data_IF_414758687710
#
_entry.id   IF_414758687710
#
_cell.length_a   1.000
_cell.length_b   1.000
_cell.length_c   1.000
_cell.angle_alpha   90.00
_cell.angle_beta   90.00
_cell.angle_gamma   90.00
#
_symmetry.space_group_name_H-M   'P 1'
#
loop_
_entity.id
_entity.type
_entity.pdbx_description
1 polymer ?
#
# COMPACT_ATOMS: atom_id res chain seq x y z
N UNK A 1 23.26 -9.24 36.19
CA UNK A 1 22.77 -9.56 35.05
C UNK A 1 22.02 -8.04 34.98
N UNK A 2 22.62 -7.32 34.01
CA UNK A 2 21.65 -6.10 33.54
C UNK A 2 20.93 -6.24 32.40
N UNK A 3 19.24 -6.20 32.94
CA UNK A 3 18.45 -6.56 31.33
C UNK A 3 18.61 -5.02 31.04
N UNK A 4 19.32 -4.55 29.96
CA UNK A 4 19.01 -3.37 29.42
C UNK A 4 17.62 -3.47 28.31
N UNK A 5 16.54 -3.29 29.45
CA UNK A 5 15.00 -3.16 28.53
C UNK A 5 15.29 -1.73 27.70
N UNK A 6 15.35 -2.48 25.88
CA UNK A 6 15.22 -1.31 25.00
C UNK A 6 14.11 -0.48 25.02
N UNK A 7 14.11 0.81 25.87
CA UNK A 7 13.25 1.88 25.31
C UNK A 7 12.03 1.96 24.62
N UNK A 8 10.79 1.58 24.98
CA UNK A 8 9.86 1.60 23.90
C UNK A 8 9.76 2.08 22.42
N UNK A 9 9.70 3.55 22.30
CA UNK A 9 10.41 4.30 21.59
C UNK A 9 10.96 3.62 20.25
N UNK A 10 12.04 2.60 20.84
CA UNK A 10 12.93 2.08 19.84
C UNK A 10 12.05 1.08 19.08
N UNK A 11 11.41 0.40 19.33
CA UNK A 11 10.67 -1.11 19.21
C UNK A 11 9.05 -0.21 18.25
N UNK A 12 8.62 1.04 18.65
CA UNK A 12 8.00 2.04 17.76
C UNK A 12 8.53 2.52 16.39
N UNK A 13 9.91 2.76 16.56
CA UNK A 13 10.19 3.46 15.33
C UNK A 13 11.14 2.57 14.52
N UNK A 14 11.25 1.09 15.42
CA UNK A 14 12.06 0.21 14.17
C UNK A 14 10.85 -0.17 13.32
N UNK A 15 9.26 -0.72 13.88
CA UNK A 15 7.94 -1.53 13.60
C UNK A 15 7.59 -0.49 12.56
N UNK A 16 7.93 1.07 12.46
CA UNK A 16 6.99 1.99 12.00
C UNK A 16 7.95 1.98 10.08
N UNK A 17 9.24 2.14 10.41
CA UNK A 17 9.86 1.89 9.17
C UNK A 17 9.99 1.20 8.96
N UNK A 18 9.75 0.04 9.24
CA UNK A 18 9.36 -1.62 8.50
C UNK A 18 8.44 -1.62 8.04
N UNK A 19 7.14 -1.14 8.66
CA UNK A 19 5.87 -1.13 8.20
C UNK A 19 5.84 0.23 6.70
N UNK A 20 6.39 1.02 6.73
CA UNK A 20 6.51 1.99 5.86
C UNK A 20 7.73 1.37 4.32
N UNK A 21 8.33 0.74 4.99
CA UNK A 21 9.02 -0.26 3.68
C UNK A 21 8.65 -1.04 3.19
N UNK A 22 7.05 -1.77 4.06
CA UNK A 22 6.75 -2.59 3.08
C UNK A 22 5.20 -1.77 2.49
N UNK A 23 4.81 -0.58 2.93
CA UNK A 23 4.18 0.19 2.24
C UNK A 23 4.59 0.61 0.97
N UNK A 24 6.16 0.92 0.77
CA UNK A 24 6.53 1.59 -0.50
C UNK A 24 6.74 0.42 -1.48
N UNK A 25 7.04 -0.81 -0.69
CA UNK A 25 7.71 -2.20 -1.53
C UNK A 25 6.08 -2.67 -2.37
N UNK A 26 5.23 -2.50 -1.20
CA UNK A 26 3.81 -3.33 -2.04
C UNK A 26 3.19 -2.20 -2.79
N UNK A 27 3.13 -0.25 -3.08
CA UNK A 27 2.89 0.39 -3.27
C UNK A 27 3.90 -0.02 -4.96
N UNK A 28 4.66 -0.09 -5.20
CA UNK A 28 5.73 0.22 -6.26
C UNK A 28 5.60 -1.57 -6.66
N UNK A 29 5.15 -2.78 -6.31
CA UNK A 29 4.49 -3.98 -6.72
C UNK A 29 2.96 -3.58 -7.39
N UNK A 30 2.57 -2.60 -6.90
CA UNK A 30 0.82 -2.59 -7.36
C UNK A 30 1.31 -1.99 -8.65
N UNK A 31 2.07 -1.13 -8.61
CA UNK A 31 2.29 0.26 -9.90
C UNK A 31 3.50 -0.62 -11.02
N UNK A 32 4.04 -1.51 -10.70
CA UNK A 32 4.72 -2.73 -11.73
C UNK A 32 3.56 -3.55 -12.30
N UNK A 33 2.87 -3.97 -11.33
CA UNK A 33 1.70 -4.89 -11.86
C UNK A 33 0.49 -3.97 -12.97
N UNK A 34 0.01 -2.71 -12.70
CA UNK A 34 -0.27 -2.05 -13.54
C UNK A 34 -0.01 -1.77 -15.14
N UNK A 35 1.69 -1.74 -15.04
CA UNK A 35 2.52 -1.27 -16.23
C UNK A 35 2.24 -2.53 -17.26
N UNK A 36 2.65 -3.70 -16.56
CA UNK A 36 2.55 -4.83 -17.08
C UNK A 36 1.21 -4.97 -17.83
N UNK A 37 0.16 -4.92 -17.04
CA UNK A 37 -1.32 -4.72 -17.49
C UNK A 37 -1.73 -3.87 -18.73
N UNK A 38 -1.25 -2.40 -18.70
CA UNK A 38 -1.09 -1.46 -19.54
C UNK A 38 -0.59 -1.95 -21.03
N UNK A 39 1.05 -2.55 -20.80
CA UNK A 39 1.43 -3.17 -22.06
C UNK A 39 0.37 -4.11 -22.52
N UNK A 40 0.12 -5.13 -22.24
CA UNK A 40 -0.77 -6.11 -22.36
C UNK A 40 -2.13 -5.49 -23.01
N UNK A 41 -2.61 -4.62 -22.31
CA UNK A 41 -3.68 -4.57 -23.11
C UNK A 41 -3.61 -3.86 -24.21
N UNK A 42 -2.32 -3.23 -24.35
CA UNK A 42 -2.18 -2.54 -25.83
C UNK A 42 -1.63 -3.40 -26.99
N UNK A 43 -0.73 -4.24 -26.39
CA UNK A 43 -0.52 -6.13 -27.27
C UNK A 43 -1.55 -6.43 -28.08
N UNK A 44 -3.09 -6.30 -27.35
CA UNK A 44 -4.07 -7.03 -27.42
C UNK A 44 -5.49 -5.75 -28.18
N UNK A 45 -4.83 -4.68 -28.54
CA UNK A 45 -5.60 -3.19 -29.06
C UNK A 45 -6.85 -3.17 -28.00
N UNK A 46 -6.97 -3.83 -26.43
CA UNK A 46 -7.93 -3.53 -25.97
C UNK A 46 -7.70 -2.15 -24.89
N UNK A 47 -9.08 -1.12 -24.88
CA UNK A 47 -8.65 -0.27 -24.16
C UNK A 47 -8.42 -0.30 -22.81
N UNK A 48 -7.73 0.33 -22.22
CA UNK A 48 -7.08 0.30 -20.57
C UNK A 48 -8.02 0.14 -19.82
N UNK A 49 -8.40 -0.46 -18.77
CA UNK A 49 -9.64 -0.29 -17.72
C UNK A 49 -10.76 -1.38 -18.30
N UNK A 50 -10.68 -1.87 -19.78
CA UNK A 50 -11.28 -3.31 -20.20
C UNK A 50 -11.48 -4.48 -18.56
N UNK A 51 -10.59 -4.53 -17.59
CA UNK A 51 -11.02 -5.16 -16.86
C UNK A 51 -11.56 -4.88 -15.91
N UNK A 52 -11.77 -3.44 -15.40
CA UNK A 52 -13.15 -3.36 -14.19
C UNK A 52 -14.12 -3.60 -14.96
N UNK A 53 -14.85 -3.27 -15.86
CA UNK A 53 -15.87 -3.84 -16.27
C UNK A 53 -16.33 -5.71 -15.94
N UNK A 54 -17.01 -6.04 -15.23
CA UNK A 54 -17.53 -7.01 -14.65
C UNK A 54 -18.48 -7.48 -15.95
N UNK A 55 -19.03 -6.56 -16.62
CA UNK A 55 -19.66 -6.73 -17.87
C UNK A 55 -18.83 -6.85 -19.22
N UNK A 56 -18.45 -8.16 -19.99
CA UNK A 56 -18.49 -7.91 -21.49
C UNK A 56 -20.11 -8.20 -22.20
N UNK A 57 -19.87 -7.25 -23.27
CA UNK A 57 -20.96 -7.96 -24.08
C UNK A 57 -20.28 -9.05 -24.80
N UNK A 58 -21.14 -9.82 -24.78
CA UNK A 58 -21.32 -11.17 -25.05
C UNK A 58 -21.03 -11.61 -27.10
N UNK A 59 -19.86 -11.53 -27.30
CA UNK A 59 -19.96 -11.63 -28.34
C UNK A 59 -20.00 -12.87 -28.63
N UNK A 60 -20.55 -13.82 -29.45
CA UNK A 60 -20.95 -15.24 -29.67
C UNK A 60 -19.90 -15.83 -30.29
N UNK A 61 -18.44 -15.44 -30.84
CA UNK A 61 -17.21 -15.99 -31.28
C UNK A 61 -16.10 -16.06 -30.68
N UNK A 62 -15.62 -17.59 -30.32
CA UNK A 62 -14.48 -17.95 -29.33
C UNK A 62 -14.50 -17.98 -28.05
N UNK A 63 -14.80 -18.90 -27.88
CA UNK A 63 -14.90 -19.51 -25.92
C UNK A 63 -13.33 -18.91 -25.28
N UNK A 64 -13.95 -17.88 -24.81
CA UNK A 64 -12.07 -16.54 -24.67
C UNK A 64 -11.32 -17.77 -23.08
N UNK A 65 -10.30 -17.90 -23.90
CA UNK A 65 -9.19 -18.76 -22.59
C UNK A 65 -8.76 -17.18 -22.40
N UNK A 66 -9.46 -16.52 -21.10
CA UNK A 66 -8.88 -15.60 -20.25
C UNK A 66 -7.23 -15.86 -20.04
N UNK A 67 -6.40 -15.47 -20.44
CA UNK A 67 -5.11 -16.31 -20.28
C UNK A 67 -4.83 -16.14 -18.91
N UNK A 68 -4.19 -17.75 -18.21
CA UNK A 68 -4.28 -17.89 -16.36
C UNK A 68 -3.55 -17.12 -16.33
N UNK A 69 -2.36 -16.22 -16.43
CA UNK A 69 -1.97 -15.62 -16.01
C UNK A 69 -2.27 -13.88 -15.88
N UNK A 70 -3.11 -13.61 -17.53
CA UNK A 70 -4.21 -12.34 -16.61
C UNK A 70 -5.04 -12.31 -15.33
N UNK A 71 -5.52 -13.52 -14.81
CA UNK A 71 -6.68 -13.63 -13.80
C UNK A 71 -5.71 -13.45 -12.75
N UNK A 72 -4.58 -14.44 -12.41
CA UNK A 72 -3.68 -14.06 -11.67
C UNK A 72 -2.84 -12.62 -11.57
N UNK A 73 -2.62 -11.90 -12.28
CA UNK A 73 -2.08 -10.59 -12.71
C UNK A 73 -3.24 -9.64 -11.82
N UNK A 74 -4.80 -9.81 -12.06
CA UNK A 74 -5.65 -9.08 -11.51
C UNK A 74 -5.72 -9.53 -10.06
N UNK A 75 -5.68 -10.57 -9.88
CA UNK A 75 -5.56 -11.25 -7.83
C UNK A 75 -4.55 -10.89 -7.69
N UNK A 76 -3.20 -10.64 -8.13
CA UNK A 76 -1.94 -10.37 -7.37
C UNK A 76 -2.25 -8.65 -6.62
N UNK A 77 -3.11 -7.51 -8.02
CA UNK A 77 -3.13 -5.98 -7.97
C UNK A 77 -4.04 -6.09 -6.85
N UNK A 78 -4.68 -6.75 -6.71
CA UNK A 78 -6.21 -6.40 -5.80
C UNK A 78 -5.46 -7.13 -4.47
N UNK A 79 -5.06 -8.05 -4.08
CA UNK A 79 -4.17 -8.74 -2.64
C UNK A 79 -3.07 -7.37 -2.59
N UNK A 80 -2.33 -6.92 -3.40
CA UNK A 80 -1.45 -5.67 -3.20
C UNK A 80 -2.06 -4.57 -2.75
N UNK A 81 -3.26 -4.31 -3.41
CA UNK A 81 -3.98 -2.81 -2.56
C UNK A 81 -4.66 -3.32 -1.43
N UNK A 82 -4.87 -4.31 -0.70
CA UNK A 82 -5.52 -4.39 0.00
C UNK A 82 -3.87 -4.84 1.19
N UNK A 83 -3.04 -5.07 1.07
CA UNK A 83 -2.18 -5.20 1.68
C UNK A 83 -1.42 -4.03 1.59
N UNK A 84 -1.88 -2.76 1.06
CA UNK A 84 -0.90 -1.38 1.30
C UNK A 84 -2.12 -0.65 2.15
N UNK A 85 -3.63 -0.61 1.73
CA UNK A 85 -4.35 0.21 2.79
C UNK A 85 -4.28 -0.62 3.73
N UNK A 86 -4.11 -1.47 3.80
CA UNK A 86 -4.43 -2.34 5.61
C UNK A 86 -3.12 -1.73 6.47
N UNK A 87 -1.58 -1.96 5.89
CA UNK A 87 -0.39 -1.41 5.94
C UNK A 87 -0.45 -0.14 6.50
N UNK A 88 -1.46 0.83 5.64
CA UNK A 88 -1.64 2.44 5.92
C UNK A 88 -2.21 2.47 7.22
N UNK A 89 -3.47 2.11 7.44
CA UNK A 89 -3.91 2.17 8.33
C UNK A 89 -3.83 1.84 9.52
N UNK A 90 -2.70 0.64 9.50
CA UNK A 90 -2.28 0.45 10.84
C UNK A 90 -0.91 1.28 10.95
N UNK A 91 -0.37 2.04 10.18
CA UNK A 91 0.33 3.08 10.74
C UNK A 91 -0.05 4.25 10.99
N UNK A 92 -1.24 4.47 10.39
CA UNK A 92 -2.10 6.02 10.88
C UNK A 92 -3.12 5.75 12.32
N UNK A 93 -2.97 4.17 12.39
CA UNK A 93 -3.57 4.06 14.35
C UNK A 93 -2.73 4.23 14.74
N UNK A 94 -0.87 3.51 14.88
CA UNK A 94 0.01 3.27 15.38
C UNK A 94 0.73 4.92 15.71
N UNK A 95 0.89 5.73 14.55
CA UNK A 95 1.13 7.10 14.59
C UNK A 95 0.25 8.03 15.51
N UNK A 96 -1.04 7.65 15.32
CA UNK A 96 -1.74 9.02 15.91
C UNK A 96 -1.95 8.17 17.80
N UNK A 97 -1.89 6.95 18.17
CA UNK A 97 -1.79 6.39 19.06
C UNK A 97 -0.90 6.85 20.15
N UNK A 98 0.54 6.58 19.63
CA UNK A 98 2.00 7.01 19.82
C UNK A 98 1.12 8.59 20.37
N UNK A 99 1.20 9.55 19.48
CA UNK A 99 1.02 10.79 19.11
C UNK A 99 0.49 11.43 20.55
N UNK A 100 -1.16 10.83 21.00
CA UNK A 100 -1.87 11.25 22.11
C UNK A 100 -1.09 10.49 23.59
N UNK A 101 -0.67 9.49 23.12
CA UNK A 101 -0.06 8.56 24.84
C UNK A 101 1.10 9.59 25.11
N UNK A 102 1.94 10.09 24.60
CA UNK A 102 3.05 10.84 24.68
C UNK A 102 2.69 11.93 24.96
N UNK A 103 1.61 12.91 24.10
CA UNK A 103 0.73 14.19 24.83
C UNK A 103 0.13 14.06 25.93
N UNK A 104 -0.37 13.03 26.72
CA UNK A 104 -0.65 12.82 27.67
C UNK A 104 0.02 12.34 28.83
N UNK A 105 1.41 12.30 28.65
CA UNK A 105 2.29 11.63 29.43
C UNK A 105 2.26 10.58 30.01
N UNK A 106 1.04 9.48 29.23
CA UNK A 106 0.92 8.04 29.69
C UNK A 106 2.21 7.55 29.23
N UNK A 107 3.00 8.10 28.34
CA UNK A 107 4.30 7.24 27.60
C UNK A 107 5.73 8.39 27.59
N UNK A 108 6.88 7.94 28.51
CA UNK A 108 7.46 8.84 28.55
C UNK A 108 8.49 8.84 27.17
N UNK A 109 8.56 9.46 26.34
CA UNK A 109 9.53 9.72 24.86
C UNK A 109 10.18 10.69 25.13
N UNK A 110 11.07 10.89 24.11
CA UNK A 110 11.91 11.93 23.50
C UNK A 110 10.67 12.85 22.85
N UNK A 111 10.87 14.21 22.84
CA UNK A 111 10.32 14.95 22.14
C UNK A 111 10.08 15.13 20.73
N UNK A 112 11.20 14.72 20.34
CA UNK A 112 11.32 14.25 18.60
C UNK A 112 10.54 13.12 17.85
N UNK A 113 10.12 12.11 19.22
CA UNK A 113 8.94 11.33 18.54
C UNK A 113 8.04 11.42 17.94
N UNK A 114 7.09 12.66 18.56
CA UNK A 114 5.91 12.96 18.26
C UNK A 114 5.99 13.43 16.78
N UNK A 115 7.28 14.23 16.63
CA UNK A 115 7.82 14.45 14.99
C UNK A 115 8.01 13.66 13.93
N UNK A 116 8.14 12.62 14.38
CA UNK A 116 8.56 11.39 13.82
C UNK A 116 7.13 10.25 13.35
N UNK A 117 6.25 10.40 14.41
CA UNK A 117 4.69 9.69 14.36
C UNK A 117 4.22 10.87 13.48
N UNK A 118 4.07 11.95 13.04
CA UNK A 118 3.67 13.14 11.96
C UNK A 118 4.67 12.83 10.30
N UNK A 119 6.19 12.70 10.49
CA UNK A 119 6.46 12.03 9.21
C UNK A 119 6.29 11.14 8.78
N UNK A 120 6.05 10.04 9.74
CA UNK A 120 5.36 8.43 9.53
C UNK A 120 4.07 8.74 8.44
N UNK A 121 3.17 9.77 9.01
CA UNK A 121 1.71 9.81 8.38
C UNK A 121 1.76 10.59 7.31
N UNK A 122 2.50 11.64 7.08
CA UNK A 122 2.83 12.40 5.82
C UNK A 122 3.49 11.67 4.53
N UNK A 123 4.64 10.83 5.15
CA UNK A 123 5.36 9.55 3.96
C UNK A 123 4.36 8.93 3.80
N UNK A 124 3.54 8.20 4.53
CA UNK A 124 2.31 7.37 4.37
C UNK A 124 1.28 7.16 3.41
N UNK A 125 1.07 8.50 3.52
CA UNK A 125 -0.40 9.40 2.92
C UNK A 125 0.08 9.88 1.50
N UNK A 126 1.80 10.18 1.13
CA UNK A 126 2.36 10.67 -0.14
C UNK A 126 2.29 9.56 -0.87
N UNK A 127 2.77 8.54 -0.24
CA UNK A 127 3.01 7.08 -1.35
C UNK A 127 1.90 6.56 -1.75
N UNK A 128 0.74 6.09 -0.67
CA UNK A 128 -0.90 5.83 -0.99
C UNK A 128 -1.24 7.20 -2.39
N UNK A 129 -1.45 8.24 -1.95
CA UNK A 129 -1.42 9.41 -2.69
C UNK A 129 -0.55 9.29 -4.22
N UNK A 130 0.14 9.04 -4.35
CA UNK A 130 1.05 8.61 -5.64
C UNK A 130 0.75 6.89 -6.40
N UNK A 131 0.09 5.82 -5.40
CA UNK A 131 -0.19 5.37 -6.32
C UNK A 131 -1.56 5.30 -6.99
N UNK A 132 -2.86 6.84 -6.18
CA UNK A 132 -4.02 6.66 -6.52
C UNK A 132 -3.82 7.73 -7.82
N UNK A 133 -2.99 8.39 -7.90
CA UNK A 133 -3.00 9.90 -8.69
C UNK A 133 -2.73 8.86 -10.09
N UNK A 134 -1.90 7.88 -10.29
CA UNK A 134 -1.61 7.41 -11.42
C UNK A 134 -2.70 6.17 -11.86
N UNK A 135 -3.84 5.71 -11.22
CA UNK A 135 -5.14 5.32 -11.47
C UNK A 135 -6.40 6.54 -11.97
N UNK A 136 -5.48 7.69 -12.13
CA UNK A 136 -6.63 8.77 -12.68
C UNK A 136 -6.02 9.68 -13.95
N UNK A 137 -4.96 9.22 -14.11
CA UNK A 137 -3.78 9.80 -15.35
C UNK A 137 -3.43 9.05 -16.16
N UNK A 138 -4.03 7.60 -16.41
CA UNK A 138 -3.99 6.44 -17.25
C UNK A 138 -4.71 6.13 -17.56
#
# INVERSE_FOLDING_TARGET
MIQVEAPWWIWYLTLSTLTLILLAVSSERKRSLSLKEYSRSLDYGLEYGFGESNELPTTDLEGNPLDIDFIRLRRSRILWSKISTALYSLLMVTSSSTLLLTQYEVLQAPWWVGLASVAFIFCSAYLIGRTWKLLKEG
#
